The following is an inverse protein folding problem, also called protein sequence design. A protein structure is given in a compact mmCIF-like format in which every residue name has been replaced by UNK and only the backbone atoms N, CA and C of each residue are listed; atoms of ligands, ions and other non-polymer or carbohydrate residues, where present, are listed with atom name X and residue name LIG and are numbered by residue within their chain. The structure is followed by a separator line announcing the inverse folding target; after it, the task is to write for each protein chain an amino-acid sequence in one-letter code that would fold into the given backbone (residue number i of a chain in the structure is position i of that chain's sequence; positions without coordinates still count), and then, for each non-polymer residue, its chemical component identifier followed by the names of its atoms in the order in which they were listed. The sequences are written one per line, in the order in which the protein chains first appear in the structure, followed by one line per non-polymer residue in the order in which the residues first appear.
data_IF_002148397073
#
_entry.id   IF_002148397073
#
_cell.length_a   1.000
_cell.length_b   1.000
_cell.length_c   1.000
_cell.angle_alpha   90.00
_cell.angle_beta   90.00
_cell.angle_gamma   90.00
#
_symmetry.space_group_name_H-M   'P 1'
#
loop_
_entity.id
_entity.type
_entity.pdbx_description
1 polymer ?
#
# COMPACT_ATOMS: atom_id res chain seq x y z
N UNK A 1 -3.40 49.23 -41.89
CA UNK A 1 -3.02 49.02 -40.88
C UNK A 1 -4.02 48.05 -40.32
N UNK A 2 -3.96 46.42 -40.81
CA UNK A 2 -4.87 45.39 -40.67
C UNK A 2 -4.30 44.01 -40.66
N UNK A 3 -2.94 43.86 -40.65
CA UNK A 3 -2.32 42.74 -41.00
C UNK A 3 -0.86 41.92 -40.58
N UNK A 4 -0.80 43.10 -39.47
CA UNK A 4 0.65 43.11 -38.90
C UNK A 4 -0.07 42.25 -37.23
N UNK A 5 -1.01 42.00 -36.56
CA UNK A 5 -1.34 41.31 -35.55
C UNK A 5 -1.53 39.73 -35.69
N UNK A 6 -1.43 39.22 -36.98
CA UNK A 6 -1.68 37.98 -37.06
C UNK A 6 0.04 37.22 -37.04
N UNK A 7 0.62 38.16 -36.76
CA UNK A 7 1.99 37.12 -36.92
C UNK A 7 2.67 36.82 -35.61
N UNK A 8 1.85 37.06 -34.49
CA UNK A 8 2.29 36.52 -32.96
C UNK A 8 1.39 35.69 -32.21
N UNK A 9 0.16 35.38 -33.08
CA UNK A 9 -0.49 34.15 -32.96
C UNK A 9 -0.22 32.72 -32.67
N UNK A 10 0.44 32.30 -33.29
CA UNK A 10 1.51 30.69 -33.24
C UNK A 10 2.12 31.25 -31.83
N UNK A 11 2.49 31.97 -31.15
CA UNK A 11 3.55 32.07 -29.81
C UNK A 11 2.54 32.15 -28.64
N UNK A 12 1.45 32.63 -28.58
CA UNK A 12 0.53 33.08 -27.76
C UNK A 12 -0.33 31.59 -27.44
N UNK A 13 -0.19 31.33 -28.42
CA UNK A 13 -1.01 29.52 -28.47
C UNK A 13 0.12 28.63 -27.91
N UNK A 14 1.45 29.02 -27.94
CA UNK A 14 2.53 27.72 -27.54
C UNK A 14 2.33 27.75 -25.96
N UNK A 15 2.48 29.03 -25.68
CA UNK A 15 2.43 29.56 -23.96
C UNK A 15 1.11 29.39 -22.85
N UNK A 16 -0.10 29.34 -23.74
CA UNK A 16 -1.39 28.56 -22.68
C UNK A 16 -1.14 27.30 -22.95
N UNK A 17 -0.55 26.31 -23.42
CA UNK A 17 -0.66 24.84 -23.33
C UNK A 17 1.14 24.42 -22.22
N UNK A 18 1.21 24.77 -21.57
CA UNK A 18 2.20 24.73 -20.87
C UNK A 18 1.95 24.19 -18.86
N UNK A 19 0.60 24.39 -18.58
CA UNK A 19 -0.06 24.76 -17.67
C UNK A 19 -0.94 23.38 -17.00
N UNK A 20 -0.53 22.36 -17.80
CA UNK A 20 -1.64 20.67 -17.03
C UNK A 20 -0.09 19.97 -17.36
N UNK A 21 0.51 20.52 -16.52
CA UNK A 21 1.62 19.36 -15.38
C UNK A 21 1.29 19.45 -14.28
N UNK A 22 0.02 18.04 -14.50
CA UNK A 22 -0.62 17.50 -13.30
C UNK A 22 -0.13 17.17 -12.34
N UNK A 23 -0.20 18.08 -11.33
CA UNK A 23 0.32 17.85 -9.42
C UNK A 23 -0.31 16.67 -9.06
N UNK A 24 0.32 15.36 -9.55
CA UNK A 24 -0.03 14.29 -8.63
C UNK A 24 -0.35 14.26 -7.54
N UNK A 25 -1.19 14.49 -6.70
CA UNK A 25 -1.24 14.79 -5.25
C UNK A 25 -0.26 13.43 -5.01
N UNK A 26 1.09 13.47 -4.04
CA UNK A 26 1.55 12.86 -3.36
C UNK A 26 0.16 12.35 -2.39
N UNK A 27 0.62 10.86 -2.47
CA UNK A 27 -0.58 10.50 -1.28
C UNK A 27 0.03 10.37 -0.21
N UNK A 28 0.20 11.54 0.59
CA UNK A 28 0.51 11.46 1.70
C UNK A 28 -0.45 10.09 2.91
N UNK A 29 -0.60 9.14 2.47
CA UNK A 29 -0.97 8.43 3.43
C UNK A 29 0.11 8.16 4.35
N UNK A 30 -0.06 8.29 5.81
CA UNK A 30 0.65 7.98 6.80
C UNK A 30 1.59 6.99 6.22
N UNK A 31 3.05 6.97 5.90
CA UNK A 31 3.93 5.92 6.08
C UNK A 31 3.78 4.85 7.14
N UNK A 32 3.19 3.61 7.10
CA UNK A 32 3.04 2.65 7.65
C UNK A 32 4.41 2.65 8.87
N UNK A 33 4.68 2.85 10.08
CA UNK A 33 6.10 2.94 10.40
C UNK A 33 6.02 1.36 10.51
N UNK A 34 5.54 0.32 10.17
CA UNK A 34 6.28 -0.85 10.25
C UNK A 34 5.88 -1.57 9.30
N UNK A 35 6.47 -1.63 8.04
CA UNK A 35 5.47 -2.04 6.90
C UNK A 35 6.14 -3.88 6.58
N UNK A 36 7.20 -4.07 7.30
CA UNK A 36 7.79 -5.48 7.59
C UNK A 36 6.67 -6.19 8.77
N UNK A 37 6.38 -5.81 9.54
CA UNK A 37 5.12 -6.15 10.61
C UNK A 37 4.22 -6.65 10.23
N UNK A 38 3.38 -4.99 9.42
CA UNK A 38 2.40 -5.64 8.18
C UNK A 38 2.14 -6.57 7.28
N UNK A 39 3.23 -6.68 6.83
CA UNK A 39 3.32 -7.90 5.64
C UNK A 39 3.59 -9.15 6.29
N UNK A 40 4.22 -9.55 7.55
CA UNK A 40 4.13 -10.59 8.33
C UNK A 40 2.66 -10.82 8.98
N UNK A 41 2.06 -9.74 9.07
CA UNK A 41 0.46 -10.22 10.00
C UNK A 41 0.15 -10.45 8.71
N UNK A 42 -0.37 -10.46 7.73
CA UNK A 42 -1.22 -10.59 6.01
C UNK A 42 -0.61 -12.10 5.92
N UNK A 43 0.79 -12.16 5.51
CA UNK A 43 1.51 -13.45 5.29
C UNK A 43 0.61 -14.51 6.66
N UNK A 44 0.92 -14.52 7.45
CA UNK A 44 0.62 -15.41 8.74
C UNK A 44 -0.78 -15.46 8.83
N UNK A 45 -1.85 -14.47 8.59
CA UNK A 45 -3.58 -14.44 8.94
C UNK A 45 -3.68 -15.09 6.46
N UNK A 46 -3.17 -15.09 6.40
CA UNK A 46 -2.84 -16.12 4.71
C UNK A 46 -2.91 -17.31 5.57
N UNK A 47 -1.74 -17.88 5.44
CA UNK A 47 -1.39 -19.40 6.44
C UNK A 47 -1.98 -19.53 7.54
N UNK A 48 -2.73 -19.04 8.03
CA UNK A 48 -3.93 -19.51 9.12
C UNK A 48 -5.36 -19.66 8.29
N UNK A 49 -6.09 -19.24 7.51
CA UNK A 49 -6.87 -19.55 6.81
C UNK A 49 -6.63 -20.57 5.70
N UNK A 50 -5.44 -20.48 5.40
CA UNK A 50 -4.85 -21.92 4.04
C UNK A 50 -4.97 -23.06 5.31
N UNK A 51 -4.22 -23.35 6.21
CA UNK A 51 -4.76 -24.08 6.75
C UNK A 51 -5.88 -24.78 7.72
N UNK A 52 -6.83 -23.51 8.10
CA UNK A 52 -8.01 -24.33 8.37
C UNK A 52 -9.02 -24.67 7.18
N UNK A 53 -8.90 -23.85 5.70
CA UNK A 53 -9.89 -24.30 5.10
C UNK A 53 -8.47 -25.94 4.23
N UNK A 54 -7.20 -26.25 4.46
CA UNK A 54 -7.56 -27.66 3.99
C UNK A 54 -7.78 -28.72 4.77
N UNK A 55 -8.01 -29.34 3.26
CA UNK A 55 -8.83 -30.84 3.73
C UNK A 55 -7.81 -31.99 4.50
N UNK A 56 -6.35 -31.76 4.46
CA UNK A 56 -5.49 -32.39 5.48
C UNK A 56 -4.71 -32.19 6.48
N UNK A 57 -4.27 -32.73 6.93
CA UNK A 57 -4.07 -32.43 8.54
C UNK A 57 -2.13 -32.40 8.63
N UNK A 58 -1.31 -32.04 7.53
CA UNK A 58 -0.15 -31.64 7.13
C UNK A 58 0.32 -32.78 8.07
N UNK A 59 0.84 -34.17 8.42
CA UNK A 59 0.92 -35.03 9.25
C UNK A 59 0.90 -34.79 10.70
N UNK A 60 -0.52 -34.31 10.99
CA UNK A 60 -0.75 -34.61 12.29
C UNK A 60 -0.52 -32.64 12.87
N UNK A 61 0.40 -31.60 12.40
CA UNK A 61 0.67 -30.16 12.40
C UNK A 61 -0.10 -29.11 12.48
N UNK A 62 -1.16 -29.57 11.74
CA UNK A 62 -2.29 -28.37 11.18
C UNK A 62 -2.65 -27.70 12.27
N UNK A 63 -2.94 -28.15 13.63
CA UNK A 63 -3.71 -27.26 14.72
C UNK A 63 -3.06 -26.98 15.62
N UNK A 64 -1.47 -27.25 15.82
CA UNK A 64 -0.48 -26.67 16.43
C UNK A 64 -0.06 -25.55 15.85
N UNK A 65 0.33 -25.58 14.18
CA UNK A 65 0.73 -24.65 13.73
C UNK A 65 0.17 -23.42 13.71
N UNK A 66 -1.29 -23.88 13.32
CA UNK A 66 -2.62 -22.88 13.32
C UNK A 66 -2.67 -21.76 14.88
N UNK A 67 -2.17 -22.55 16.20
CA UNK A 67 -2.24 -21.72 17.59
C UNK A 67 -0.80 -21.01 17.41
N UNK A 68 0.15 -21.72 16.95
CA UNK A 68 1.32 -21.04 17.01
C UNK A 68 1.29 -19.53 16.24
N UNK A 69 0.90 -19.75 15.02
CA UNK A 69 0.10 -18.80 14.06
C UNK A 69 -0.50 -17.39 14.95
N UNK A 70 -1.24 -18.16 15.62
CA UNK A 70 -2.57 -17.16 16.14
C UNK A 70 -1.41 -16.13 17.43
N UNK A 71 -0.51 -17.48 18.09
CA UNK A 71 0.25 -16.35 19.06
C UNK A 71 1.07 -15.65 18.80
N UNK A 72 1.67 -16.01 17.21
CA UNK A 72 2.31 -15.04 16.90
C UNK A 72 1.95 -13.27 16.30
N UNK A 73 0.51 -13.38 15.86
CA UNK A 73 -0.33 -12.55 15.53
C UNK A 73 -0.55 -11.92 16.91
N UNK A 74 -0.99 -12.14 17.76
CA UNK A 74 -1.20 -11.42 19.13
C UNK A 74 0.30 -10.74 18.97
N UNK A 75 0.87 -11.01 19.44
CA UNK A 75 2.35 -10.84 19.78
C UNK A 75 2.86 -9.46 18.93
N UNK A 76 3.08 -10.02 17.22
CA UNK A 76 2.79 -8.79 16.82
C UNK A 76 1.71 -7.63 16.77
N UNK A 77 0.63 -7.42 16.95
CA UNK A 77 -0.41 -6.73 17.38
C UNK A 77 -0.06 -5.69 18.50
N UNK A 78 0.68 -6.90 19.50
CA UNK A 78 1.12 -5.89 20.70
C UNK A 78 2.41 -4.96 20.95
N UNK A 79 3.45 -5.39 19.85
CA UNK A 79 4.11 -4.89 19.46
C UNK A 79 3.93 -3.86 18.52
N UNK A 80 3.31 -3.39 18.01
CA UNK A 80 2.83 -2.46 16.83
C UNK A 80 2.01 -1.65 18.25
N UNK A 81 0.80 -2.07 18.99
CA UNK A 81 0.34 -1.20 19.81
C UNK A 81 1.53 -0.21 21.01
N UNK A 82 2.51 -1.48 20.95
CA UNK A 82 3.28 -0.28 21.95
C UNK A 82 4.43 0.76 21.42
N UNK A 83 4.66 0.63 19.93
CA UNK A 83 5.23 1.44 19.12
C UNK A 83 4.54 2.77 18.64
N UNK A 84 3.37 2.19 18.80
CA UNK A 84 2.63 3.87 18.79
C UNK A 84 2.09 4.38 19.80
N UNK A 85 2.34 4.27 20.85
CA UNK A 85 2.14 4.81 22.24
C UNK A 85 3.16 5.70 22.88
#
# INVERSE_FOLDING_TARGET
MKRQFLRFAPWVVLMVMGVIGTSRPANTEPQERHPRIRAAVEALRDANEYMRTAAHDFCGHRVEAMRDTDAALRQLRLAQECDRR
#
